data_IF_047415330263
#
_entry.id   IF_047415330263
#
_cell.length_a   1.000
_cell.length_b   1.000
_cell.length_c   1.000
_cell.angle_alpha   90.00
_cell.angle_beta   90.00
_cell.angle_gamma   90.00
#
_symmetry.space_group_name_H-M   'P 1'
#
loop_
_entity.id
_entity.type
_entity.pdbx_description
1 polymer ?
#
# COMPACT_ATOMS: atom_id res chain seq x y z
N UNK A 1 37.01 11.74 -0.47
CA UNK A 1 35.50 11.37 0.06
C UNK A 1 34.67 10.65 -1.12
N UNK A 2 35.07 10.59 -2.24
CA UNK A 2 34.61 10.24 -3.56
C UNK A 2 34.68 8.57 -3.83
N UNK A 3 35.63 8.54 -3.17
CA UNK A 3 36.72 6.59 -3.41
C UNK A 3 35.67 6.24 -1.68
N UNK A 4 35.14 6.93 -0.49
CA UNK A 4 34.75 6.38 0.49
C UNK A 4 33.03 6.12 0.37
N UNK A 5 32.71 6.91 -0.17
CA UNK A 5 31.26 6.46 -0.77
C UNK A 5 30.89 5.23 -2.24
N UNK A 6 31.85 5.61 -2.75
CA UNK A 6 32.28 4.30 -3.83
C UNK A 6 32.15 2.93 -2.97
N UNK A 7 33.28 2.49 -2.07
CA UNK A 7 32.82 1.57 -1.44
C UNK A 7 31.81 1.15 -0.25
N UNK A 8 31.37 2.28 0.11
CA UNK A 8 29.93 2.17 0.74
C UNK A 8 28.96 1.51 0.12
N UNK A 9 28.86 2.29 -1.32
CA UNK A 9 28.01 1.64 -1.75
C UNK A 9 28.55 0.72 -2.77
N UNK A 10 29.38 0.14 -2.82
CA UNK A 10 29.76 -1.59 -3.07
C UNK A 10 29.73 -2.59 -2.45
N UNK A 11 30.23 -2.45 -0.89
CA UNK A 11 29.71 -3.13 0.52
C UNK A 11 28.43 -3.31 0.43
N UNK A 12 27.83 -2.25 0.60
CA UNK A 12 25.91 -2.44 0.58
C UNK A 12 25.54 -2.91 -1.13
N UNK A 13 26.26 -3.17 -2.08
CA UNK A 13 25.94 -3.94 -3.57
C UNK A 13 26.12 -5.25 -3.20
N UNK A 14 27.27 -5.71 -2.74
CA UNK A 14 27.76 -7.29 -2.35
C UNK A 14 26.71 -7.87 -0.75
N UNK A 15 26.36 -6.98 -0.12
CA UNK A 15 25.65 -7.48 1.19
C UNK A 15 24.30 -7.57 0.86
N UNK A 16 23.78 -5.99 0.57
CA UNK A 16 22.24 -6.32 0.14
C UNK A 16 21.74 -7.28 -0.87
N UNK A 17 22.51 -7.64 -1.98
CA UNK A 17 22.14 -8.41 -2.70
C UNK A 17 22.48 -9.98 -2.47
N UNK A 18 23.16 -10.46 -1.74
CA UNK A 18 23.20 -11.63 -0.42
C UNK A 18 22.54 -11.67 0.48
N UNK A 19 22.30 -10.72 1.21
CA UNK A 19 21.43 -10.57 2.35
C UNK A 19 19.85 -10.60 1.56
N UNK A 20 19.92 -9.99 0.73
CA UNK A 20 17.75 -10.61 0.28
C UNK A 20 17.93 -11.61 -1.02
N UNK A 21 18.47 -12.33 -1.31
CA UNK A 21 18.97 -13.98 -2.04
C UNK A 21 19.49 -14.87 -1.05
N UNK A 22 20.23 -14.82 -0.01
CA UNK A 22 20.30 -15.79 1.20
C UNK A 22 18.79 -15.85 2.10
N UNK A 23 18.61 -14.60 2.60
CA UNK A 23 17.80 -14.37 3.83
C UNK A 23 16.63 -14.28 3.44
N UNK A 24 15.97 -14.15 2.23
CA UNK A 24 14.99 -14.33 1.43
C UNK A 24 14.23 -15.76 0.57
N UNK A 25 15.55 -16.02 -0.57
CA UNK A 25 15.42 -17.03 -1.35
C UNK A 25 15.17 -18.21 -0.53
N UNK A 26 15.88 -18.45 0.54
CA UNK A 26 15.23 -19.22 1.22
C UNK A 26 13.99 -19.80 2.11
N UNK A 27 12.94 -18.21 2.09
CA UNK A 27 12.13 -18.18 3.00
C UNK A 27 10.84 -18.79 1.61
N UNK A 28 11.25 -19.38 0.78
CA UNK A 28 10.06 -19.96 -0.30
C UNK A 28 9.88 -21.26 -0.14
N UNK A 29 8.70 -21.64 0.46
CA UNK A 29 8.17 -23.06 0.78
C UNK A 29 8.66 -24.07 1.73
N UNK A 30 7.51 -23.53 2.71
CA UNK A 30 7.65 -24.81 3.89
C UNK A 30 8.56 -24.75 5.33
N UNK A 31 10.03 -23.79 4.97
CA UNK A 31 10.62 -23.61 5.85
C UNK A 31 10.70 -22.75 6.92
N UNK A 32 10.67 -23.31 8.59
CA UNK A 32 10.32 -22.65 9.64
C UNK A 32 12.12 -21.75 9.33
N UNK A 33 11.78 -20.15 9.34
CA UNK A 33 13.08 -19.50 9.83
C UNK A 33 13.52 -19.84 10.71
N UNK A 34 15.29 -20.41 10.78
CA UNK A 34 15.81 -20.63 11.92
C UNK A 34 16.34 -18.91 12.77
N UNK A 35 16.53 -19.44 13.67
CA UNK A 35 16.98 -17.73 14.53
C UNK A 35 18.04 -16.66 14.26
N UNK A 36 19.10 -17.46 13.09
CA UNK A 36 19.99 -17.02 12.69
C UNK A 36 19.21 -16.37 11.43
N UNK A 37 18.70 -17.03 10.66
CA UNK A 37 18.72 -16.01 9.99
C UNK A 37 16.84 -15.11 10.06
N UNK A 38 16.56 -15.09 10.78
CA UNK A 38 16.01 -13.76 11.78
C UNK A 38 16.68 -12.55 11.70
N UNK A 39 17.37 -12.92 12.63
CA UNK A 39 18.54 -12.13 13.07
C UNK A 39 19.37 -11.30 12.15
N UNK A 40 19.71 -11.99 10.82
CA UNK A 40 19.87 -10.62 9.65
C UNK A 40 19.06 -10.29 9.25
N UNK A 41 17.94 -10.56 9.26
CA UNK A 41 16.55 -9.91 8.57
C UNK A 41 16.33 -8.54 9.37
N UNK A 42 16.72 -9.12 10.85
CA UNK A 42 16.18 -7.97 11.51
C UNK A 42 17.67 -6.99 11.07
N UNK A 43 18.78 -7.37 11.59
CA UNK A 43 19.90 -6.70 10.94
C UNK A 43 19.38 -5.46 9.97
N UNK A 44 19.25 -6.27 8.73
CA UNK A 44 18.93 -5.95 7.49
C UNK A 44 18.60 -4.83 7.48
N UNK A 45 16.98 -5.23 7.81
CA UNK A 45 15.80 -4.23 7.74
C UNK A 45 16.37 -2.91 8.44
N UNK A 46 16.96 -2.96 9.56
CA UNK A 46 17.83 -1.56 10.22
C UNK A 46 18.35 -0.77 9.16
N UNK A 47 19.20 -1.57 8.81
CA UNK A 47 20.25 -0.83 7.38
C UNK A 47 19.52 -0.34 6.81
N UNK A 48 18.66 -0.93 6.02
CA UNK A 48 17.68 -0.24 5.18
C UNK A 48 16.81 1.04 5.62
N UNK A 49 16.80 0.92 6.66
CA UNK A 49 15.77 2.06 7.27
C UNK A 49 16.62 3.00 7.56
N UNK A 50 18.22 2.65 7.54
CA UNK A 50 19.13 4.03 8.17
C UNK A 50 19.80 4.58 6.87
N UNK A 51 19.88 3.74 5.92
CA UNK A 51 20.03 4.56 4.54
C UNK A 51 18.20 5.69 3.74
N UNK A 52 17.15 4.77 4.05
CA UNK A 52 16.10 5.99 3.82
C UNK A 52 15.90 6.95 4.78
N UNK A 53 16.08 6.68 6.17
CA UNK A 53 15.36 7.99 6.81
C UNK A 53 16.84 8.59 7.75
N UNK A 54 18.01 8.47 7.23
CA UNK A 54 19.80 8.49 8.12
C UNK A 54 19.65 8.04 9.10
N UNK A 55 20.33 8.66 9.78
CA UNK A 55 20.99 8.47 11.12
C UNK A 55 21.18 10.06 12.10
N UNK A 56 21.98 9.42 13.34
CA UNK A 56 22.44 10.60 13.77
C UNK A 56 23.23 11.42 13.42
N UNK A 57 23.87 10.82 12.92
CA UNK A 57 25.59 11.44 12.16
C UNK A 57 25.01 11.92 10.55
N UNK A 58 24.42 11.44 9.86
CA UNK A 58 24.20 11.37 8.33
C UNK A 58 22.74 11.50 7.76
N UNK A 59 22.81 12.45 6.98
CA UNK A 59 21.07 12.61 6.41
C UNK A 59 21.41 11.35 4.95
N UNK A 60 19.94 11.27 4.66
CA UNK A 60 19.67 10.37 3.75
C UNK A 60 20.19 10.31 2.32
N UNK A 61 21.33 9.71 1.46
CA UNK A 61 21.58 10.27 0.32
C UNK A 61 20.75 9.90 -0.64
N UNK A 62 20.20 11.05 -1.54
CA UNK A 62 19.48 10.68 -1.89
C UNK A 62 19.36 9.84 -3.45
N UNK A 63 20.75 9.55 -3.96
CA UNK A 63 21.52 8.42 -4.44
C UNK A 63 21.16 7.17 -4.10
N UNK A 64 22.16 7.01 -2.93
CA UNK A 64 21.74 6.02 -2.34
C UNK A 64 20.32 5.23 -1.97
N UNK A 65 19.48 6.23 -1.84
CA UNK A 65 17.84 5.88 -1.81
C UNK A 65 17.26 5.28 -2.96
N UNK A 66 17.93 5.95 -3.98
CA UNK A 66 17.14 5.72 -5.23
C UNK A 66 18.01 4.28 -6.19
N UNK A 67 18.59 3.94 -6.11
CA UNK A 67 19.69 3.11 -6.08
C UNK A 67 19.41 1.78 -5.43
N UNK A 68 19.17 1.56 -4.10
CA UNK A 68 18.24 0.78 -2.94
C UNK A 68 16.54 0.59 -3.34
N UNK A 69 16.22 1.44 -4.24
CA UNK A 69 14.40 1.15 -4.33
C UNK A 69 14.84 0.49 -6.03
N UNK A 70 15.72 0.68 -6.99
CA UNK A 70 15.43 0.46 -7.92
C UNK A 70 16.00 -1.16 -7.82
N UNK A 71 16.87 -1.75 -6.77
CA UNK A 71 17.61 -3.31 -6.63
C UNK A 71 16.09 -3.91 -5.66
N UNK A 72 15.48 -3.43 -4.88
CA UNK A 72 14.41 -3.62 -3.80
C UNK A 72 13.37 -3.87 -4.89
N UNK A 73 12.82 -2.90 -5.56
CA UNK A 73 12.00 -3.86 -6.68
C UNK A 73 12.38 -4.58 -7.63
N UNK A 74 13.91 -4.23 -8.32
CA UNK A 74 14.02 -5.36 -9.47
C UNK A 74 13.87 -7.04 -8.77
N UNK A 75 14.55 -7.18 -7.84
CA UNK A 75 14.92 -8.44 -6.71
C UNK A 75 13.80 -9.13 -6.65
N UNK A 76 12.77 -8.14 -6.46
CA UNK A 76 11.69 -8.86 -6.31
C UNK A 76 10.95 -9.22 -4.52
N UNK A 77 11.96 -8.38 -4.18
CA UNK A 77 12.47 -8.03 -2.46
C UNK A 77 10.96 -7.81 -1.78
N UNK A 78 10.06 -7.15 -2.38
CA UNK A 78 8.56 -6.51 -1.66
C UNK A 78 8.14 -7.60 -1.57
N UNK A 79 7.46 -8.68 -2.41
CA UNK A 79 7.00 -9.48 -2.39
C UNK A 79 7.27 -10.79 -0.96
N UNK A 80 8.96 -10.88 -0.82
CA UNK A 80 9.19 -11.82 -0.15
C UNK A 80 9.21 -10.83 1.75
N UNK A 81 9.06 -9.94 1.66
CA UNK A 81 9.20 -9.21 3.06
C UNK A 81 7.83 -9.17 3.10
N UNK A 82 6.73 -9.08 2.25
CA UNK A 82 5.18 -9.30 2.91
C UNK A 82 4.68 -10.50 3.15
N UNK A 83 5.81 -11.93 3.21
CA UNK A 83 5.02 -13.15 2.73
C UNK A 83 5.89 -13.46 4.57
N UNK A 84 7.28 -12.71 4.41
CA UNK A 84 7.99 -13.26 5.92
C UNK A 84 7.74 -12.12 7.42
N UNK A 85 6.90 -10.99 6.62
CA UNK A 85 6.53 -9.66 7.89
C UNK A 85 5.54 -10.78 9.26
N UNK A 86 4.79 -11.63 8.89
CA UNK A 86 4.62 -12.50 10.25
C UNK A 86 5.17 -13.28 10.64
N UNK A 87 6.53 -13.83 10.30
CA UNK A 87 7.42 -14.68 10.90
C UNK A 87 8.26 -13.62 11.71
N UNK A 88 8.22 -12.27 11.39
CA UNK A 88 9.17 -11.43 12.44
C UNK A 88 8.90 -10.91 13.54
N UNK A 89 9.79 -10.31 14.32
CA UNK A 89 9.42 -9.92 15.58
C UNK A 89 9.11 -8.80 15.33
N UNK A 90 7.86 -7.92 16.40
CA UNK A 90 7.27 -6.75 16.50
C UNK A 90 8.26 -5.62 16.09
N UNK A 91 9.31 -5.37 16.40
CA UNK A 91 9.93 -4.27 16.18
C UNK A 91 10.50 -4.72 14.35
N UNK A 92 10.94 -5.37 13.79
CA UNK A 92 11.53 -5.59 12.61
C UNK A 92 10.24 -5.96 11.75
N UNK A 93 8.82 -5.85 12.07
CA UNK A 93 7.51 -5.69 10.99
C UNK A 93 7.33 -4.24 11.14
N UNK A 94 7.91 -3.08 12.20
CA UNK A 94 7.67 -1.86 12.38
C UNK A 94 8.41 -1.12 11.17
N UNK A 95 9.76 -1.76 11.44
CA UNK A 95 10.78 -1.27 10.38
C UNK A 95 10.41 -1.63 9.46
N UNK A 96 10.34 -2.94 9.11
CA UNK A 96 9.89 -3.13 7.51
C UNK A 96 8.63 -2.64 6.77
N UNK A 97 7.99 -2.42 7.85
CA UNK A 97 6.90 -1.57 6.91
C UNK A 97 7.03 0.14 6.93
N UNK A 98 8.11 0.60 7.76
CA UNK A 98 8.02 2.12 7.31
C UNK A 98 9.38 1.96 6.20
N UNK A 99 10.35 1.07 5.44
CA UNK A 99 10.84 0.72 4.55
C UNK A 99 10.23 0.59 3.57
N UNK A 100 9.13 -0.13 3.38
CA UNK A 100 8.51 -0.58 2.48
C UNK A 100 7.36 0.68 1.89
N UNK A 101 7.09 1.16 3.07
CA UNK A 101 6.33 2.82 2.69
C UNK A 101 6.82 3.71 2.20
N UNK A 102 8.20 4.20 2.57
CA UNK A 102 9.04 4.99 2.06
C UNK A 102 9.77 4.52 0.35
N UNK A 103 9.78 3.33 0.32
CA UNK A 103 10.76 3.04 -0.96
C UNK A 103 9.43 3.08 -2.68
N UNK A 104 7.93 2.76 -1.70
CA UNK A 104 7.20 2.97 -2.51
C UNK A 104 6.84 4.55 -2.70
N UNK A 105 6.91 5.07 -1.99
CA UNK A 105 7.51 6.80 -2.15
C UNK A 105 8.34 7.26 -3.34
N UNK A 106 9.30 6.64 -2.95
CA UNK A 106 10.63 7.24 -3.90
C UNK A 106 10.46 7.34 -5.42
N UNK A 107 11.27 8.09 -5.77
CA UNK A 107 11.40 8.17 -7.37
C UNK A 107 12.68 8.09 -7.78
N UNK A 108 12.40 7.42 -8.68
CA UNK A 108 14.14 7.14 -9.76
C UNK A 108 13.67 7.55 -10.56
N UNK A 109 14.73 8.49 -11.30
CA UNK A 109 15.01 9.38 -12.37
C UNK A 109 13.70 9.80 -12.50
N UNK A 110 12.77 10.43 -11.97
CA UNK A 110 11.46 11.04 -12.00
C UNK A 110 10.53 9.59 -12.38
N UNK A 111 10.63 9.08 -12.01
CA UNK A 111 9.23 7.64 -12.15
C UNK A 111 9.61 7.12 -10.92
N UNK A 112 8.33 6.15 -10.66
CA UNK A 112 7.77 5.71 -9.31
C UNK A 112 7.87 4.38 -9.83
N UNK A 113 9.29 3.75 -9.91
CA UNK A 113 9.32 2.43 -10.40
C UNK A 113 8.33 1.14 -9.47
N UNK A 114 7.75 1.55 -7.90
CA UNK A 114 7.03 0.97 -7.66
C UNK A 114 5.72 0.58 -8.04
N UNK A 115 5.27 1.55 -8.59
CA UNK A 115 3.85 1.32 -9.98
C UNK A 115 3.98 0.28 -10.95
N UNK A 116 5.24 0.63 -11.36
CA UNK A 116 5.43 -0.56 -12.64
C UNK A 116 5.39 -2.08 -11.85
N UNK A 117 6.26 -2.08 -11.16
CA UNK A 117 6.33 -3.35 -10.04
C UNK A 117 5.15 -3.86 -9.72
N UNK A 118 4.27 -3.18 -8.92
CA UNK A 118 3.40 -3.60 -8.08
C UNK A 118 1.92 -4.16 -9.62
N UNK A 119 1.70 -3.46 -10.42
CA UNK A 119 1.20 -3.48 -11.76
C UNK A 119 1.53 -4.89 -12.48
N UNK A 120 2.42 -5.04 -12.46
CA UNK A 120 3.43 -6.99 -12.59
C UNK A 120 2.58 -7.89 -11.58
N UNK A 121 2.37 -7.60 -10.08
CA UNK A 121 2.44 -8.03 -9.00
C UNK A 121 0.91 -7.87 -7.91
N UNK A 122 0.13 -7.85 -8.58
CA UNK A 122 -1.19 -7.57 -8.60
C UNK A 122 -1.55 -8.35 -7.22
N UNK A 123 -1.47 -9.68 -7.19
CA UNK A 123 -1.67 -10.66 -6.31
C UNK A 123 -1.23 -10.23 -4.58
N UNK A 124 0.01 -9.05 -4.88
CA UNK A 124 0.41 -8.83 -3.59
C UNK A 124 -0.69 -8.33 -2.81
N UNK A 125 -1.59 -7.34 -3.47
CA UNK A 125 -2.66 -6.08 -3.09
C UNK A 125 -3.57 -7.26 -2.38
N UNK A 126 -3.73 -8.72 -2.94
CA UNK A 126 -5.07 -9.76 -2.77
C UNK A 126 -4.37 -10.31 -0.83
N UNK A 127 -3.06 -10.35 -0.83
CA UNK A 127 -2.39 -10.93 0.49
C UNK A 127 -2.30 -9.84 1.33
N UNK A 128 -1.82 -8.31 0.77
CA UNK A 128 -2.28 -6.71 1.66
C UNK A 128 -3.42 -6.64 2.29
N UNK A 129 -4.78 -6.82 1.46
CA UNK A 129 -6.06 -7.21 1.97
C UNK A 129 -6.73 -8.04 2.73
N UNK A 130 -6.51 -9.19 2.43
CA UNK A 130 -6.48 -10.35 3.98
C UNK A 130 -6.09 -10.05 4.47
N UNK A 131 -4.58 -9.74 5.34
CA UNK A 131 -4.45 -9.13 5.94
C UNK A 131 -5.38 -8.76 7.01
N UNK A 132 -6.16 -8.02 6.80
CA UNK A 132 -6.69 -7.26 7.60
C UNK A 132 -7.49 -8.30 8.80
N UNK A 133 -7.87 -9.44 8.21
CA UNK A 133 -8.31 -10.47 8.92
C UNK A 133 -7.15 -10.84 10.18
N UNK A 134 -6.09 -10.82 9.90
CA UNK A 134 -4.79 -11.03 11.14
C UNK A 134 -4.46 -9.80 11.85
N UNK A 135 -5.25 -10.11 13.35
CA UNK A 135 -5.04 -8.56 14.04
C UNK A 135 -3.65 -8.43 14.01
N UNK A 136 -2.79 -9.05 14.20
CA UNK A 136 -1.35 -8.44 14.63
C UNK A 136 -0.84 -8.29 13.30
N UNK A 137 -1.33 -8.27 11.84
CA UNK A 137 -0.74 -7.75 10.60
C UNK A 137 -1.51 -6.64 10.02
N UNK A 138 -2.84 -6.61 10.58
CA UNK A 138 -3.72 -5.93 9.82
C UNK A 138 -3.17 -4.45 9.55
N UNK A 139 -2.74 -3.77 11.02
CA UNK A 139 -2.01 -2.15 10.20
C UNK A 139 -1.08 -2.16 9.94
N UNK A 140 0.03 -3.38 9.75
CA UNK A 140 1.75 -3.37 8.79
C UNK A 140 0.95 -3.35 7.79
N UNK A 141 0.10 -4.17 7.27
CA UNK A 141 -0.52 -4.63 5.92
C UNK A 141 -1.11 -3.49 5.14
N UNK A 142 -2.17 -2.41 6.25
CA UNK A 142 -2.86 -1.16 6.09
C UNK A 142 -2.13 -0.35 5.63
N UNK A 143 -1.11 -0.26 5.99
CA UNK A 143 0.16 0.86 6.11
C UNK A 143 0.57 0.63 4.45
N UNK A 144 1.33 -0.60 4.34
CA UNK A 144 1.66 -1.10 3.31
C UNK A 144 0.87 -1.04 2.11
N UNK A 145 -0.62 -1.16 2.18
CA UNK A 145 -1.59 -1.46 1.16
C UNK A 145 -2.11 0.58 1.31
N UNK A 146 -2.11 1.41 2.14
CA UNK A 146 -2.47 2.49 1.51
C UNK A 146 -1.34 3.27 0.47
N UNK A 147 -0.16 3.05 0.65
CA UNK A 147 1.02 3.05 -0.41
C UNK A 147 0.84 2.81 -1.50
N UNK A 148 0.18 1.27 -1.45
CA UNK A 148 0.18 0.72 -2.97
C UNK A 148 -1.10 1.52 -3.72
N UNK A 149 -2.07 1.96 -3.13
CA UNK A 149 -3.37 2.65 -3.68
C UNK A 149 -3.16 4.38 -4.25
N UNK A 150 -1.90 4.77 -3.79
CA UNK A 150 -1.33 5.75 -4.24
C UNK A 150 -1.24 5.95 -5.54
N UNK A 151 -0.94 4.85 -6.11
CA UNK A 151 -1.02 4.23 -7.55
C UNK A 151 -2.15 4.26 -8.13
N UNK A 152 -2.42 5.07 -9.32
CA UNK A 152 -3.58 5.21 -10.06
C UNK A 152 -3.50 3.32 -10.89
N UNK A 153 -3.17 2.60 -10.90
CA UNK A 153 -3.02 1.13 -11.44
C UNK A 153 -3.88 0.17 -10.17
N UNK A 154 -2.84 0.31 -9.32
CA UNK A 154 -3.35 -0.37 -8.15
C UNK A 154 -5.01 -0.09 -7.55
N UNK A 155 -4.89 1.45 -7.23
CA UNK A 155 -5.87 1.89 -6.86
C UNK A 155 -7.53 1.58 -7.73
N UNK A 156 -7.19 1.75 -9.27
CA UNK A 156 -8.41 0.68 -10.49
C UNK A 156 -8.26 -0.71 -10.25
N UNK A 157 -7.15 -1.34 -10.23
CA UNK A 157 -7.21 -2.79 -9.81
C UNK A 157 -8.21 -3.37 -7.98
N UNK A 158 -7.81 -2.98 -7.25
CA UNK A 158 -8.45 -3.22 -6.28
C UNK A 158 -9.91 -2.69 -6.20
N UNK A 159 -10.43 -1.81 -7.09
CA UNK A 159 -11.36 -0.96 -6.81
C UNK A 159 -12.48 -1.94 -7.96
N UNK A 160 -11.59 -2.77 -8.88
CA UNK A 160 -12.84 -3.74 -9.88
C UNK A 160 -12.58 -4.96 -9.49
N UNK A 161 -11.88 -5.62 -8.46
CA UNK A 161 -12.12 -6.51 -7.77
C UNK A 161 -13.04 -6.85 -7.16
N UNK A 162 -13.12 -8.28 -6.64
CA UNK A 162 -13.77 -8.52 -5.43
C UNK A 162 -13.71 -7.83 -3.66
N UNK A 163 -12.65 -7.52 -3.93
CA UNK A 163 -11.55 -6.92 -2.44
C UNK A 163 -12.16 -5.60 -1.81
N UNK A 164 -12.80 -4.85 -3.02
CA UNK A 164 -13.76 -3.72 -2.41
C UNK A 164 -14.77 -4.02 -1.20
N UNK A 165 -15.05 -4.97 -2.33
CA UNK A 165 -16.83 -5.58 -0.91
C UNK A 165 -16.05 -5.65 0.61
N UNK A 166 -15.25 -6.58 0.99
CA UNK A 166 -14.23 -6.64 2.04
C UNK A 166 -14.01 -5.54 2.63
N UNK A 167 -13.61 -4.22 2.10
CA UNK A 167 -13.99 -3.58 3.35
C UNK A 167 -15.29 -2.74 3.88
N UNK A 168 -16.47 -3.10 3.46
CA UNK A 168 -17.43 -2.70 4.12
C UNK A 168 -17.69 -3.90 5.63
N UNK A 169 -16.91 -4.83 5.24
CA UNK A 169 -16.98 -6.08 6.12
C UNK A 169 -15.88 -5.78 7.49
N UNK A 170 -14.82 -4.66 6.85
CA UNK A 170 -13.23 -4.23 7.79
C UNK A 170 -13.52 -3.25 8.39
N UNK A 171 -14.39 -2.08 7.62
CA UNK A 171 -14.75 -0.82 8.62
C UNK A 171 -15.51 -1.29 9.86
N UNK A 172 -16.11 -2.53 10.21
CA UNK A 172 -17.25 -3.01 11.18
C UNK A 172 -16.43 -3.67 12.06
N UNK A 173 -15.00 -4.50 12.17
CA UNK A 173 -14.10 -4.76 12.44
C UNK A 173 -14.30 -4.12 14.20
N UNK A 174 -14.64 -5.02 15.37
CA UNK A 174 -14.69 -4.74 16.68
C UNK A 174 -13.24 -3.77 17.21
N UNK A 175 -11.99 -4.28 16.81
CA UNK A 175 -10.82 -3.68 16.94
C UNK A 175 -10.78 -2.15 16.21
N UNK A 176 -10.98 -0.74 17.44
CA UNK A 176 -11.05 0.27 16.34
C UNK A 176 -10.14 0.74 15.56
N UNK A 177 -8.51 0.21 15.82
CA UNK A 177 -7.45 0.68 15.09
C UNK A 177 -7.53 0.07 14.20
N UNK A 178 -7.89 -0.80 13.77
CA UNK A 178 -7.95 -1.61 12.47
C UNK A 178 -9.02 -1.10 11.56
N UNK A 179 -10.15 -1.39 12.24
CA UNK A 179 -11.82 -0.58 11.68
C UNK A 179 -11.52 1.23 10.94
N UNK A 180 -10.61 1.43 12.12
CA UNK A 180 -10.06 3.16 11.48
C UNK A 180 -9.20 3.19 10.62
N UNK A 181 -8.68 2.52 10.34
CA UNK A 181 -7.33 2.15 9.38
C UNK A 181 -8.07 1.61 7.79
N UNK A 182 -8.68 0.52 8.16
CA UNK A 182 -9.63 0.25 6.90
C UNK A 182 -10.88 1.09 6.45
N UNK A 183 -11.03 2.17 7.20
CA UNK A 183 -11.99 3.50 6.80
C UNK A 183 -11.00 4.39 6.41
N UNK A 184 -9.82 4.57 6.58
CA UNK A 184 -9.02 5.90 6.45
C UNK A 184 -8.56 5.11 5.00
N UNK A 185 -8.27 3.55 4.74
CA UNK A 185 -8.04 3.17 3.35
C UNK A 185 -8.73 3.00 2.28
N UNK A 186 -10.29 2.74 2.50
CA UNK A 186 -10.93 2.73 1.73
C UNK A 186 -11.74 4.32 1.53
N UNK A 187 -11.91 5.27 2.31
CA UNK A 187 -11.70 6.80 1.81
C UNK A 187 -10.46 7.37 1.05
N UNK A 188 -9.50 6.56 1.41
CA UNK A 188 -8.16 7.12 0.18
C UNK A 188 -8.41 6.36 -1.16
N UNK A 189 -8.86 5.15 -0.66
CA UNK A 189 -9.33 4.63 -2.54
C UNK A 189 -10.67 5.20 -3.66
N UNK A 190 -11.46 5.80 -2.54
CA UNK A 190 -12.49 6.49 -2.99
C UNK A 190 -12.32 8.22 -3.23
N UNK A 191 -11.55 8.36 -2.75
CA UNK A 191 -11.02 9.84 -3.00
C UNK A 191 -10.05 10.76 -3.72
N UNK A 192 -8.73 9.78 -3.85
CA UNK A 192 -7.75 9.42 -4.73
C UNK A 192 -7.27 9.98 -6.05
N UNK A 193 -8.14 9.29 -6.71
CA UNK A 193 -8.18 9.10 -8.56
C UNK A 193 -9.52 9.33 -8.87
N UNK A 194 -9.99 10.70 -8.79
CA UNK A 194 -11.34 10.99 -9.07
C UNK A 194 -11.69 10.60 -10.50
N UNK A 195 -11.18 10.15 -11.25
CA UNK A 195 -11.65 9.74 -12.77
C UNK A 195 -11.76 8.23 -12.91
N UNK A 196 -10.81 7.32 -12.29
CA UNK A 196 -11.03 6.10 -11.91
C UNK A 196 -11.87 5.69 -10.98
N UNK A 197 -12.25 6.46 -9.57
CA UNK A 197 -13.34 6.15 -9.23
C UNK A 197 -15.25 6.66 -9.84
N UNK A 198 -14.98 7.75 -10.47
CA UNK A 198 -16.48 8.23 -11.13
C UNK A 198 -16.59 7.07 -12.10
N UNK A 199 -15.92 6.20 -13.02
CA UNK A 199 -15.56 5.33 -13.91
C UNK A 199 -16.37 4.16 -13.10
N UNK A 200 -15.94 3.56 -11.94
CA UNK A 200 -16.40 2.77 -10.89
C UNK A 200 -17.53 2.99 -10.98
N UNK A 201 -18.08 4.28 -9.71
CA UNK A 201 -19.22 3.97 -9.29
C UNK A 201 -20.40 4.05 -10.42
N UNK A 202 -19.82 4.95 -11.92
CA UNK A 202 -20.82 4.90 -12.67
C UNK A 202 -21.37 3.83 -13.31
N UNK A 203 -20.67 2.53 -13.61
CA UNK A 203 -20.91 1.11 -13.51
C UNK A 203 -20.83 0.20 -12.49
N UNK A 204 -21.00 0.88 -11.26
CA UNK A 204 -21.20 0.18 -9.83
C UNK A 204 -22.38 0.48 -9.32
N UNK A 205 -23.26 1.48 -9.62
CA UNK A 205 -23.95 2.65 -8.72
C UNK A 205 -24.82 1.67 -7.73
N UNK A 206 -26.03 0.90 -8.27
CA UNK A 206 -26.72 0.17 -7.41
C UNK A 206 -26.20 -0.98 -5.99
N UNK A 207 -25.61 -1.87 -6.25
CA UNK A 207 -25.23 -2.51 -5.53
C UNK A 207 -24.18 -2.05 -4.68
N UNK A 208 -23.08 -0.65 -4.84
CA UNK A 208 -22.17 0.11 -4.24
C UNK A 208 -22.74 0.92 -2.75
N UNK A 209 -23.85 1.36 -3.42
CA UNK A 209 -24.51 2.47 -2.57
C UNK A 209 -25.61 1.49 -1.73
N UNK A 210 -26.22 0.52 -2.11
CA UNK A 210 -27.16 -0.46 -1.55
C UNK A 210 -26.03 -1.24 -0.22
N UNK A 211 -25.30 -1.29 -0.41
CA UNK A 211 -23.76 -2.06 0.78
C UNK A 211 -23.68 -0.84 1.39
N UNK A 212 -23.49 0.29 1.02
CA UNK A 212 -22.63 1.38 2.10
C UNK A 212 -24.00 2.09 2.57
N UNK A 213 -25.17 1.87 2.07
CA UNK A 213 -26.32 2.58 2.86
C UNK A 213 -26.34 1.23 4.14
N UNK A 214 -26.58 -0.20 3.70
CA UNK A 214 -26.95 -0.74 4.66
C UNK A 214 -26.24 -1.69 5.81
N UNK A 215 -24.61 -1.68 5.31
CA UNK A 215 -23.87 -2.08 6.11
C UNK A 215 -23.34 -1.06 7.30
N UNK A 216 -22.88 0.51 6.27
CA UNK A 216 -21.83 1.27 7.07
C UNK A 216 -22.90 2.70 7.63
N UNK A 217 -24.29 3.33 6.85
CA UNK A 217 -24.63 4.41 7.16
C UNK A 217 -26.20 4.20 8.34
N UNK A 218 -26.30 2.83 8.00
CA UNK A 218 -27.50 1.67 8.83
C UNK A 218 -26.60 1.25 9.98
N UNK A 219 -25.40 1.03 10.31
CA UNK A 219 -24.44 0.32 11.18
C UNK A 219 -25.66 1.07 12.46
N UNK A 220 -25.19 -0.21 13.36
CA UNK A 220 -25.32 -0.42 14.94
C UNK A 220 -24.31 0.42 15.32
N UNK A 221 -23.19 0.70 14.83
CA UNK A 221 -21.68 0.66 15.48
C UNK A 221 -22.25 2.27 15.21
N UNK A 222 -21.92 3.37 16.17
CA UNK A 222 -22.19 4.68 15.91
C UNK A 222 -20.46 5.27 15.76
N UNK A 223 -19.50 4.48 15.89
CA UNK A 223 -18.48 5.02 15.11
C UNK A 223 -18.55 4.68 14.20
N UNK A 224 -18.92 3.44 13.02
CA UNK A 224 -18.62 2.98 12.01
C UNK A 224 -20.01 4.22 11.15
N UNK A 225 -20.79 4.18 11.48
CA UNK A 225 -22.12 5.58 11.20
C UNK A 225 -21.31 6.45 11.29
N UNK A 226 -20.74 6.94 11.86
CA UNK A 226 -20.24 8.49 11.79
C UNK A 226 -18.85 8.45 11.00
N UNK A 227 -18.06 7.34 10.81
CA UNK A 227 -17.14 7.59 10.08
C UNK A 227 -17.77 7.36 8.76
N UNK A 228 -18.63 6.89 8.47
CA UNK A 228 -19.15 6.46 7.01
C UNK A 228 -20.07 7.68 6.60
N UNK A 229 -20.07 8.37 7.46
CA UNK A 229 -20.79 9.73 7.19
C UNK A 229 -19.54 11.17 6.62
N UNK A 230 -18.94 10.93 7.18
CA UNK A 230 -17.45 11.40 7.12
C UNK A 230 -16.97 11.08 5.46
N UNK A 231 -16.80 9.72 5.29
CA UNK A 231 -16.83 9.59 3.58
C UNK A 231 -17.92 9.91 2.93
N UNK A 232 -18.92 9.44 2.92
CA UNK A 232 -19.94 9.73 2.58
C UNK A 232 -19.92 11.41 2.39
N UNK A 233 -20.15 12.46 2.82
CA UNK A 233 -20.12 13.76 3.00
C UNK A 233 -18.85 13.88 1.90
N UNK A 234 -17.63 13.48 1.62
CA UNK A 234 -16.54 14.01 1.12
C UNK A 234 -16.84 13.22 -0.62
N UNK A 235 -17.70 12.33 -0.48
CA UNK A 235 -17.62 11.60 -1.28
C UNK A 235 -19.32 12.07 -2.66
N UNK A 236 -20.40 12.52 -1.69
CA UNK A 236 -20.88 13.27 -2.62
C UNK A 236 -20.88 14.14 -3.55
N UNK A 237 -20.08 15.36 -2.40
CA UNK A 237 -19.05 16.55 -3.10
C UNK A 237 -18.71 15.95 -4.73
N UNK A 238 -18.56 14.50 -4.73
CA UNK A 238 -17.56 14.23 -5.80
C UNK A 238 -18.69 13.57 -7.35
N UNK A 239 -19.54 13.10 -6.54
CA UNK A 239 -20.94 12.23 -7.07
C UNK A 239 -21.80 14.07 -7.59
N UNK A 240 -22.23 15.05 -7.16
CA UNK A 240 -22.61 16.32 -7.67
C UNK A 240 -21.70 16.74 -8.75
N UNK A 241 -20.07 16.58 -8.33
CA UNK A 241 -19.60 17.29 -9.75
C UNK A 241 -19.22 16.41 -10.74
N UNK A 242 -19.29 15.17 -10.53
CA UNK A 242 -19.28 14.23 -11.97
C UNK A 242 -20.39 13.47 -12.25
N UNK A 243 -21.40 13.72 -11.89
CA UNK A 243 -23.03 14.14 -12.50
C UNK A 243 -22.96 15.66 -12.86
N UNK A 244 -22.72 16.48 -12.79
CA UNK A 244 -22.39 17.99 -13.50
C UNK A 244 -21.50 17.55 -14.77
N UNK A 245 -20.10 16.65 -14.57
CA UNK A 245 -19.69 16.57 -15.92
C UNK A 245 -20.10 15.72 -16.75
N UNK A 246 -20.79 14.47 -16.52
CA UNK A 246 -21.62 13.54 -17.13
C UNK A 246 -22.94 14.25 -17.84
N UNK A 247 -23.43 15.07 -17.27
CA UNK A 247 -24.30 15.89 -18.01
C UNK A 247 -24.09 17.18 -18.57
N UNK A 248 -22.64 17.74 -18.77
CA UNK A 248 -22.24 18.74 -19.77
C UNK A 248 -21.36 17.67 -20.74
N UNK A 249 -21.41 16.64 -20.73
CA UNK A 249 -20.56 15.71 -22.15
C UNK A 249 -21.67 15.58 -22.76
N UNK A 250 -22.92 15.08 -22.20
CA UNK A 250 -24.48 14.68 -23.11
C UNK A 250 -24.95 16.40 -23.69
N UNK A 251 -24.66 17.15 -23.06
CA UNK A 251 -25.04 18.54 -23.83
C UNK A 251 -24.21 19.13 -24.59
N UNK A 252 -23.03 18.66 -24.70
CA UNK A 252 -21.69 18.89 -25.54
C UNK A 252 -21.86 18.25 -27.13
N UNK A 253 -22.10 16.91 -27.10
CA UNK A 253 -22.68 16.05 -27.91
C UNK A 253 -23.94 16.18 -29.07
N UNK A 254 -25.23 17.16 -28.52
CA UNK A 254 -26.00 17.41 -28.94
C UNK A 254 -26.00 19.09 -29.57
N UNK A 255 -25.07 19.76 -29.62
CA UNK A 255 -24.72 21.09 -30.62
C UNK A 255 -24.28 21.05 -31.89
N UNK A 256 -23.83 19.94 -32.30
CA UNK A 256 -23.51 19.83 -34.05
C UNK A 256 -24.43 19.06 -34.72
N UNK A 257 -25.38 19.37 -34.92
CA UNK A 257 -25.90 18.85 -36.65
C UNK A 257 -27.69 19.25 -36.36
#
# INVERSE_FOLDING_TARGET
>A
MVLYLSLICFNLFVHGRRIALLSFGECSYKSVMNMHQMADLAKNTRELKSILYGNSESEPVPEACAQLTQEFFRENTLRLLIICLPKLNLETRKDATQVVANLQRQQVNSRLIASDYLEKNTDLLDILIAGYENTDMALHYGVMLKECIRHQSVARYVLESPHVKKFFDYIQLPNFDISADAAATFKELLTRHKSTVAEFLSKNYDWFFAEFNSKLLESTNYITRRQSIKVGETFDIFLDQSMKLSSRHLNLGKGLH
#
